data_IF_149579660127
#
_entry.id   IF_149579660127
#
_cell.length_a   1.000
_cell.length_b   1.000
_cell.length_c   1.000
_cell.angle_alpha   90.00
_cell.angle_beta   90.00
_cell.angle_gamma   90.00
#
_symmetry.space_group_name_H-M   'P 1'
#
loop_
_entity.id
_entity.type
_entity.pdbx_description
1 polymer ?
#
# COMPACT_ATOMS: atom_id res chain seq x y z
N UNK A 1 14.28 3.10 -39.54
CA UNK A 1 12.89 3.55 -39.22
C UNK A 1 12.23 2.57 -38.54
N UNK A 2 11.97 2.35 -37.03
CA UNK A 2 11.77 1.34 -36.03
C UNK A 2 10.21 1.93 -35.64
N UNK A 3 9.06 1.17 -36.58
CA UNK A 3 8.09 1.76 -36.21
C UNK A 3 7.07 0.85 -34.82
N UNK A 4 7.47 2.16 -33.47
CA UNK A 4 6.75 2.22 -32.66
C UNK A 4 5.02 1.44 -32.97
N UNK A 5 4.80 -0.03 -33.03
CA UNK A 5 3.33 -0.19 -32.60
C UNK A 5 2.76 -0.15 -31.28
N UNK A 6 2.17 0.78 -31.55
CA UNK A 6 0.65 0.83 -30.08
C UNK A 6 0.42 -0.12 -30.17
N UNK A 7 0.24 -1.35 -29.77
CA UNK A 7 -0.24 -2.45 -29.47
C UNK A 7 -1.65 -1.98 -28.67
N UNK A 8 -2.94 -2.66 -29.71
CA UNK A 8 -4.35 -2.76 -29.24
C UNK A 8 -4.13 -3.51 -28.02
N UNK A 9 -5.07 -3.30 -27.28
CA UNK A 9 -5.31 -3.77 -26.30
C UNK A 9 -6.73 -5.28 -26.81
N UNK A 10 -6.30 -5.99 -27.54
CA UNK A 10 -6.93 -6.92 -28.49
C UNK A 10 -6.07 -8.30 -27.92
N UNK A 11 -6.25 -8.86 -26.72
CA UNK A 11 -6.14 -10.27 -25.97
C UNK A 11 -6.64 -11.18 -26.73
N UNK A 12 -5.91 -12.56 -27.35
CA UNK A 12 -5.70 -13.68 -27.50
C UNK A 12 -5.85 -14.05 -26.03
N UNK A 13 -7.54 -14.63 -26.60
CA UNK A 13 -8.17 -15.86 -25.37
C UNK A 13 -7.61 -16.83 -25.73
N UNK A 14 -7.13 -17.77 -24.53
CA UNK A 14 -6.56 -19.03 -24.54
C UNK A 14 -5.60 -19.45 -23.34
N UNK A 15 -6.01 -19.99 -22.81
CA UNK A 15 -5.15 -20.26 -21.54
C UNK A 15 -4.34 -19.45 -20.67
N UNK A 16 -4.36 -18.43 -21.55
CA UNK A 16 -3.68 -17.00 -20.56
C UNK A 16 -4.54 -15.81 -19.99
N UNK A 17 -5.71 -15.90 -20.20
CA UNK A 17 -6.63 -15.42 -19.70
C UNK A 17 -7.37 -15.26 -17.85
N UNK A 18 -6.60 -16.13 -17.19
CA UNK A 18 -6.63 -16.26 -16.06
C UNK A 18 -5.43 -15.55 -15.40
N UNK A 19 -4.02 -15.24 -16.28
CA UNK A 19 -2.28 -14.90 -15.49
C UNK A 19 -2.60 -13.59 -16.19
N UNK A 20 -3.20 -13.10 -17.06
CA UNK A 20 -3.59 -11.47 -17.51
C UNK A 20 -4.29 -10.73 -16.56
N UNK A 21 -5.38 -11.48 -15.76
CA UNK A 21 -6.64 -11.10 -15.16
C UNK A 21 -5.96 -11.07 -13.66
N UNK A 22 -5.19 -12.18 -13.10
CA UNK A 22 -3.95 -12.18 -11.65
C UNK A 22 -3.21 -11.01 -12.07
N UNK A 23 -2.56 -10.76 -12.78
CA UNK A 23 -1.41 -9.73 -13.29
C UNK A 23 -2.28 -8.10 -12.94
N UNK A 24 -3.50 -8.08 -13.38
CA UNK A 24 -4.72 -6.93 -13.41
C UNK A 24 -4.88 -6.70 -12.33
N UNK A 25 -5.15 -7.68 -11.35
CA UNK A 25 -5.50 -7.49 -9.60
C UNK A 25 -4.29 -7.19 -8.87
N UNK A 26 -3.51 -8.58 -9.16
CA UNK A 26 -2.25 -7.43 -8.50
C UNK A 26 -1.78 -5.64 -8.58
N UNK A 27 -1.51 -5.54 -10.09
CA UNK A 27 -1.48 -3.83 -10.23
C UNK A 27 -2.65 -3.24 -9.34
N UNK A 28 -3.82 -3.14 -9.19
CA UNK A 28 -4.85 -2.60 -8.67
C UNK A 28 -4.31 -3.07 -7.12
N UNK A 29 -4.53 -4.54 -6.52
CA UNK A 29 -4.05 -4.22 -4.97
C UNK A 29 -2.61 -3.90 -4.68
N UNK A 30 -1.76 -3.49 -5.67
CA UNK A 30 -0.40 -2.62 -5.32
C UNK A 30 -0.89 -1.05 -5.47
N UNK A 31 -1.67 -0.56 -6.14
CA UNK A 31 -2.18 0.71 -6.23
C UNK A 31 -3.25 1.31 -5.32
N UNK A 32 -4.18 0.48 -4.75
CA UNK A 32 -4.85 0.53 -3.42
C UNK A 32 -3.91 0.57 -2.42
N UNK A 33 -2.58 -0.11 -1.81
CA UNK A 33 -1.70 -0.46 -1.02
C UNK A 33 -0.96 0.75 -0.89
N UNK A 34 -0.46 1.39 -2.00
CA UNK A 34 0.19 2.61 -1.99
C UNK A 34 -0.59 4.17 -1.52
N UNK A 35 -2.24 3.57 -1.95
CA UNK A 35 -3.00 4.68 -1.86
C UNK A 35 -3.35 4.52 -0.05
N UNK A 36 -3.50 3.91 0.20
CA UNK A 36 -3.73 3.62 1.99
C UNK A 36 -2.38 3.97 2.44
N UNK A 37 -1.56 3.32 2.36
CA UNK A 37 0.19 3.58 3.40
C UNK A 37 0.13 5.06 2.78
N UNK A 38 -0.25 6.36 2.15
CA UNK A 38 0.30 7.40 2.08
C UNK A 38 -1.35 8.07 2.01
N UNK A 39 -2.36 7.68 2.40
CA UNK A 39 -3.37 8.27 2.59
C UNK A 39 -3.43 8.40 4.17
N UNK A 40 -2.95 7.30 5.03
CA UNK A 40 -2.92 7.41 6.56
C UNK A 40 -1.37 8.17 6.96
N UNK A 41 -0.48 8.22 5.88
CA UNK A 41 0.63 9.52 6.22
C UNK A 41 -0.07 10.33 6.08
N UNK A 42 -0.55 10.89 5.12
CA UNK A 42 -0.73 12.50 5.01
C UNK A 42 -1.85 12.81 6.78
N UNK A 43 -2.83 11.89 6.65
CA UNK A 43 -3.41 12.01 7.93
C UNK A 43 -3.09 12.09 9.13
N UNK A 44 -2.27 11.26 9.75
CA UNK A 44 -1.31 11.51 10.69
C UNK A 44 -0.41 12.66 11.01
N UNK A 45 -0.03 13.28 9.53
CA UNK A 45 0.60 14.19 9.57
C UNK A 45 -0.14 15.47 9.73
N UNK A 46 -1.37 15.18 9.30
CA UNK A 46 -2.12 16.95 9.76
C UNK A 46 -2.59 16.95 11.16
N UNK A 47 -3.02 15.33 11.54
CA UNK A 47 -3.23 15.14 12.61
C UNK A 47 -2.41 15.86 13.99
N UNK A 48 -1.36 15.43 13.74
CA UNK A 48 -0.20 16.01 14.56
C UNK A 48 -0.27 17.55 14.47
N UNK A 49 -0.33 18.11 13.30
CA UNK A 49 0.10 19.58 13.77
C UNK A 49 -1.05 20.12 13.94
N UNK A 50 -2.54 19.55 13.99
CA UNK A 50 -3.89 20.18 14.32
C UNK A 50 -4.29 19.78 15.79
N UNK A 51 -3.14 18.76 16.48
CA UNK A 51 -3.40 18.28 17.83
C UNK A 51 -2.53 18.85 18.35
N UNK A 52 -0.91 19.24 18.07
CA UNK A 52 0.05 19.72 19.17
C UNK A 52 1.02 20.95 18.04
N UNK A 53 0.47 21.26 17.41
CA UNK A 53 1.03 22.45 16.61
C UNK A 53 2.45 21.83 15.42
N UNK A 54 2.96 23.03 14.46
CA UNK A 54 3.88 22.46 13.33
C UNK A 54 5.42 22.25 13.91
N UNK A 55 5.50 22.37 15.17
CA UNK A 55 6.97 21.78 15.82
C UNK A 55 6.87 19.89 15.83
N UNK A 56 5.66 19.81 16.39
CA UNK A 56 4.87 18.36 16.28
C UNK A 56 4.66 17.33 15.15
N UNK A 57 4.78 18.35 14.18
CA UNK A 57 4.31 17.57 12.70
C UNK A 57 5.80 17.53 12.10
N UNK A 58 6.49 18.52 12.22
CA UNK A 58 7.57 18.11 11.75
C UNK A 58 8.07 16.81 12.12
N UNK A 59 8.10 16.90 13.61
CA UNK A 59 8.66 15.73 14.48
C UNK A 59 8.24 14.45 13.93
N UNK A 60 6.55 14.00 13.44
CA UNK A 60 6.01 12.88 13.01
C UNK A 60 6.77 12.67 11.87
N UNK A 61 6.41 14.16 10.79
CA UNK A 61 7.16 13.81 9.67
C UNK A 61 8.09 13.40 9.32
N UNK A 62 9.42 13.55 10.19
CA UNK A 62 11.10 12.86 10.06
C UNK A 62 10.60 11.54 10.74
N UNK A 63 9.65 10.87 11.27
CA UNK A 63 9.36 9.85 12.14
C UNK A 63 9.13 8.80 11.38
N UNK A 64 8.29 9.44 10.65
CA UNK A 64 7.12 8.57 9.31
C UNK A 64 8.42 8.58 8.76
N UNK A 65 9.09 9.55 8.01
CA UNK A 65 9.80 9.01 6.78
C UNK A 65 11.01 8.09 7.01
N UNK A 66 11.41 8.20 8.45
CA UNK A 66 12.53 6.97 8.71
C UNK A 66 12.02 5.65 8.70
N UNK A 67 10.01 5.35 9.19
CA UNK A 67 9.58 4.69 9.65
C UNK A 67 9.28 3.57 7.93
N UNK A 68 9.35 4.79 7.25
CA UNK A 68 9.90 4.02 5.09
C UNK A 68 10.70 3.47 5.08
N UNK A 69 12.14 4.08 5.71
CA UNK A 69 13.09 3.75 4.97
C UNK A 69 13.69 2.62 6.09
N UNK A 70 13.89 2.80 6.86
CA UNK A 70 14.30 1.64 8.31
C UNK A 70 13.81 0.48 7.98
N UNK A 71 12.73 -0.14 7.99
CA UNK A 71 12.23 -1.57 6.94
C UNK A 71 12.64 -1.92 6.03
N UNK A 72 12.47 -1.37 4.96
CA UNK A 72 13.65 -1.82 3.52
C UNK A 72 15.07 -1.97 4.01
N UNK A 73 15.72 -1.18 4.93
CA UNK A 73 17.20 -1.54 5.13
C UNK A 73 17.43 -2.82 5.64
N UNK A 74 16.28 -2.95 6.75
CA UNK A 74 16.29 -4.19 8.20
C UNK A 74 15.88 -5.15 7.55
N UNK A 75 14.59 -5.35 6.93
CA UNK A 75 14.22 -7.07 6.36
C UNK A 75 14.06 -7.00 4.91
N UNK A 76 14.74 -5.84 4.01
CA UNK A 76 15.26 -6.04 2.88
C UNK A 76 15.88 -7.48 2.40
N UNK A 77 16.69 -8.13 2.83
CA UNK A 77 16.98 -9.23 2.65
C UNK A 77 16.18 -10.18 3.20
N UNK A 78 15.81 -10.28 4.19
CA UNK A 78 14.71 -11.13 4.67
C UNK A 78 13.57 -11.78 3.52
N UNK A 79 12.82 -10.23 2.92
CA UNK A 79 12.08 -10.42 2.57
C UNK A 79 12.27 -11.13 0.75
N UNK A 80 13.21 -10.48 0.38
CA UNK A 80 14.08 -11.97 -0.64
C UNK A 80 14.22 -13.17 -0.26
N UNK A 81 14.25 -13.28 0.44
CA UNK A 81 14.87 -14.70 1.09
C UNK A 81 13.49 -15.81 1.50
N UNK A 82 12.12 -15.00 1.70
CA UNK A 82 10.70 -15.29 2.02
C UNK A 82 10.33 -15.35 0.94
N UNK A 83 10.24 -14.41 0.07
CA UNK A 83 9.71 -14.73 -1.48
C UNK A 83 10.39 -15.75 -2.10
N UNK A 84 11.82 -16.34 -2.36
CA UNK A 84 12.08 -17.47 -2.71
C UNK A 84 12.09 -18.48 -1.98
N UNK A 85 11.80 -18.89 -0.78
CA UNK A 85 11.09 -19.84 -0.40
C UNK A 85 9.98 -20.27 -0.13
N UNK A 86 8.94 -19.61 0.06
CA UNK A 86 7.52 -19.30 -0.17
C UNK A 86 6.66 -19.18 -1.17
N UNK A 87 5.81 -19.46 -1.51
CA UNK A 87 4.76 -19.20 -2.84
C UNK A 87 4.95 -18.27 -2.60
N UNK A 88 4.92 -17.19 -3.68
CA UNK A 88 4.84 -15.43 -4.01
C UNK A 88 3.31 -15.28 -3.21
N UNK A 89 2.47 -16.30 -4.42
CA UNK A 89 1.04 -15.82 -4.12
C UNK A 89 0.31 -15.85 -2.11
N UNK A 90 0.73 -16.54 -1.50
CA UNK A 90 1.21 -16.75 0.10
C UNK A 90 1.76 -15.40 0.73
N UNK A 91 2.92 -15.12 0.25
CA UNK A 91 3.19 -14.12 0.65
C UNK A 91 2.46 -12.69 0.55
N UNK A 92 2.15 -12.62 -0.57
CA UNK A 92 1.33 -11.55 -0.53
C UNK A 92 -0.22 -11.13 -0.47
N UNK A 93 -0.66 -12.64 -0.34
CA UNK A 93 -1.82 -12.17 0.55
C UNK A 93 -1.43 -12.26 1.72
N UNK A 94 -0.51 -12.53 2.45
CA UNK A 94 -0.30 -12.55 3.87
C UNK A 94 -0.07 -10.96 4.36
N UNK A 95 1.08 -10.33 3.53
CA UNK A 95 1.36 -9.00 3.30
C UNK A 95 0.03 -8.58 3.30
N UNK A 96 -1.05 -8.47 2.29
CA UNK A 96 -2.78 -7.87 2.52
C UNK A 96 -2.95 -7.26 3.90
N UNK A 97 -3.09 -8.97 4.10
CA UNK A 97 -3.40 -9.19 5.61
C UNK A 97 -2.91 -8.39 6.82
N UNK A 98 -1.61 -8.56 6.66
CA UNK A 98 -0.69 -7.91 7.79
C UNK A 98 -0.86 -5.78 7.13
N UNK A 99 -1.34 -5.71 6.44
CA UNK A 99 -1.47 -4.26 5.86
C UNK A 99 -3.06 -4.02 6.98
N UNK A 100 -3.70 -4.64 6.96
CA UNK A 100 -5.38 -4.31 7.66
C UNK A 100 -4.81 -4.69 9.36
N UNK A 101 -4.52 -5.63 9.69
CA UNK A 101 -3.79 -5.42 11.16
C UNK A 101 -2.96 -4.07 11.54
N UNK A 102 -1.91 -3.74 10.56
CA UNK A 102 -1.36 -2.33 11.13
C UNK A 102 -2.17 -1.40 10.86
N UNK A 103 -3.48 -1.19 9.76
CA UNK A 103 -4.29 -0.53 9.84
C UNK A 103 -5.08 -0.60 11.52
N UNK A 104 -5.78 -1.72 11.42
CA UNK A 104 -6.06 -1.88 13.06
C UNK A 104 -5.36 -1.56 14.33
N UNK A 105 -4.03 -1.86 14.24
CA UNK A 105 -3.04 -0.56 15.51
C UNK A 105 -3.18 0.16 15.26
N UNK A 106 -3.00 1.20 14.17
CA UNK A 106 -3.14 2.41 13.82
C UNK A 106 -4.31 3.35 14.81
N UNK A 107 -6.14 2.22 13.99
CA UNK A 107 -7.28 2.92 14.64
C UNK A 107 -7.34 2.89 16.05
N UNK A 108 -6.86 1.81 16.41
CA UNK A 108 -6.57 1.44 18.43
C UNK A 108 -5.79 2.94 18.93
N UNK A 109 -4.64 3.26 18.30
CA UNK A 109 -3.81 3.87 18.70
C UNK A 109 -4.40 5.54 18.42
N UNK A 110 -5.22 5.78 17.53
CA UNK A 110 -6.50 7.38 17.38
C UNK A 110 -7.51 7.03 18.15
N UNK A 111 -8.20 5.95 18.47
CA UNK A 111 -8.81 5.90 19.58
C UNK A 111 -9.08 5.84 21.00
N UNK A 112 -7.73 5.56 21.30
CA UNK A 112 -7.04 5.83 22.54
C UNK A 112 -6.10 6.93 22.89
N UNK A 113 -6.35 7.96 22.03
CA UNK A 113 -5.97 9.44 22.04
C UNK A 113 -4.39 9.12 21.91
N UNK A 114 -3.21 7.89 21.59
CA UNK A 114 -2.07 7.67 21.65
C UNK A 114 -1.57 8.49 20.33
N UNK A 115 -0.96 9.00 19.51
CA UNK A 115 -0.30 9.72 18.72
C UNK A 115 0.69 8.47 18.52
N UNK A 116 1.61 8.43 19.29
CA UNK A 116 2.78 7.56 19.45
C UNK A 116 2.53 5.75 19.15
N UNK A 117 1.12 5.29 19.93
CA UNK A 117 0.74 4.04 19.36
C UNK A 117 0.17 4.29 18.19
N UNK A 118 -0.11 4.72 17.15
CA UNK A 118 -0.86 5.66 15.98
C UNK A 118 0.55 5.10 14.91
N UNK A 119 1.74 6.05 15.09
CA UNK A 119 2.84 6.27 14.83
C UNK A 119 3.88 4.80 14.54
N UNK A 120 3.67 4.06 15.95
CA UNK A 120 3.91 2.67 15.77
C UNK A 120 3.38 1.66 14.87
N UNK A 121 1.82 1.66 14.98
CA UNK A 121 0.99 1.51 13.85
C UNK A 121 1.37 1.04 12.36
N UNK A 122 2.07 2.64 11.87
CA UNK A 122 2.74 2.81 10.62
C UNK A 122 3.77 2.54 10.65
N UNK A 123 5.08 2.15 11.63
CA UNK A 123 6.13 1.12 11.49
C UNK A 123 5.70 0.02 11.17
N UNK A 124 4.74 -0.73 11.41
CA UNK A 124 3.91 -1.99 10.94
C UNK A 124 4.01 -2.02 9.56
N UNK A 125 2.87 -1.00 9.38
CA UNK A 125 2.34 -0.42 8.36
C UNK A 125 3.71 -1.15 7.55
N UNK A 126 4.37 -0.14 7.24
CA UNK A 126 5.88 0.05 6.58
C UNK A 126 6.64 -0.95 7.08
N UNK A 127 6.82 -1.63 6.98
CA UNK A 127 7.78 -2.96 7.50
C UNK A 127 6.82 -3.98 6.86
N UNK A 128 5.34 -4.43 6.52
CA UNK A 128 4.91 -5.38 5.79
C UNK A 128 4.55 -4.71 4.34
N UNK A 129 4.83 -3.31 3.90
CA UNK A 129 4.70 -3.15 2.28
C UNK A 129 6.47 -3.49 2.04
N UNK A 130 7.71 -3.25 2.88
CA UNK A 130 8.70 -3.64 2.52
C UNK A 130 8.97 -4.90 2.30
N UNK A 131 9.03 -6.02 3.12
CA UNK A 131 8.89 -7.60 2.87
C UNK A 131 7.40 -8.13 1.94
N UNK A 132 6.69 -7.01 1.31
CA UNK A 132 5.96 -7.72 -0.10
C UNK A 132 6.54 -6.87 -1.00
N UNK A 133 7.64 -6.13 -1.11
CA UNK A 133 8.29 -5.84 -2.61
C UNK A 133 9.00 -6.37 -3.10
N UNK A 134 9.82 -7.48 -2.98
CA UNK A 134 10.25 -8.94 -3.60
C UNK A 134 9.74 -9.53 -4.72
N UNK A 135 8.28 -9.71 -3.36
CA UNK A 135 7.32 -10.31 -3.84
C UNK A 135 6.49 -10.59 -5.12
N UNK A 136 6.37 -9.22 -4.60
CA UNK A 136 5.67 -8.62 -6.12
C UNK A 136 5.91 -8.34 -7.98
N UNK A 137 7.04 -8.46 -7.18
CA UNK A 137 8.06 -8.25 -8.70
C UNK A 137 7.94 -9.80 -9.40
N UNK A 138 8.43 -10.67 -8.23
CA UNK A 138 8.68 -12.15 -8.80
C UNK A 138 7.51 -12.58 -9.11
N UNK A 139 5.86 -11.93 -8.98
CA UNK A 139 4.54 -12.97 -9.07
C UNK A 139 4.53 -12.25 -10.55
N UNK A 140 4.85 -11.09 -10.89
CA UNK A 140 4.44 -10.47 -12.04
C UNK A 140 5.05 -10.88 -13.14
N UNK A 141 6.51 -11.09 -12.68
CA UNK A 141 7.35 -11.99 -14.24
C UNK A 141 7.04 -13.41 -13.66
N UNK A 142 5.98 -13.67 -13.21
CA UNK A 142 5.53 -15.15 -13.21
C UNK A 142 4.04 -15.27 -14.56
N UNK A 143 3.26 -13.62 -14.25
CA UNK A 143 2.48 -13.49 -15.05
C UNK A 143 2.31 -13.71 -16.54
N UNK A 144 3.59 -12.40 -16.42
CA UNK A 144 3.25 -12.12 -18.23
C UNK A 144 4.37 -12.28 -18.46
N UNK A 145 5.83 -13.08 -18.31
CA UNK A 145 6.60 -13.93 -18.95
C UNK A 145 8.11 -12.66 -18.96
N UNK A 146 8.99 -13.13 -19.36
CA UNK A 146 10.18 -12.11 -19.09
C UNK A 146 10.27 -11.15 -20.44
N UNK A 147 9.62 -11.14 -21.85
CA UNK A 147 9.68 -10.61 -22.33
C UNK A 147 8.57 -9.52 -22.11
N UNK A 148 7.94 -9.47 -21.50
CA UNK A 148 6.55 -8.58 -21.16
C UNK A 148 7.20 -7.39 -20.28
N UNK A 149 7.97 -8.31 -19.30
CA UNK A 149 8.56 -7.93 -17.51
C UNK A 149 8.35 -6.45 -17.72
N UNK A 150 9.76 -5.63 -18.19
CA UNK A 150 9.63 -4.32 -18.26
C UNK A 150 8.60 -3.75 -18.54
N UNK A 151 7.50 -3.47 -19.32
CA UNK A 151 6.61 -2.70 -19.79
C UNK A 151 5.70 -2.99 -18.27
N UNK A 152 5.16 -4.39 -18.02
CA UNK A 152 4.46 -4.31 -16.86
C UNK A 152 5.32 -4.08 -15.41
N UNK A 153 6.54 -3.84 -15.34
CA UNK A 153 6.93 -2.86 -14.32
C UNK A 153 7.00 -1.48 -14.52
N UNK A 154 7.03 -1.52 -15.19
CA UNK A 154 6.36 0.14 -15.94
C UNK A 154 4.96 0.77 -15.35
N UNK A 155 4.22 -0.38 -15.57
CA UNK A 155 2.71 0.10 -15.81
C UNK A 155 2.79 0.09 -13.83
N UNK A 156 3.03 -0.77 -13.52
CA UNK A 156 3.30 -0.94 -12.02
C UNK A 156 3.54 0.24 -10.75
N UNK A 157 4.91 0.55 -11.18
CA UNK A 157 5.29 2.02 -11.30
C UNK A 157 4.51 3.27 -11.21
N UNK A 158 4.13 3.11 -12.35
CA UNK A 158 3.38 4.51 -13.11
C UNK A 158 1.41 4.40 -11.95
N UNK A 159 1.17 3.28 -11.82
CA UNK A 159 -0.02 3.03 -10.68
C UNK A 159 0.30 3.16 -9.39
N UNK A 160 1.32 2.64 -8.79
CA UNK A 160 2.06 3.09 -7.35
C UNK A 160 2.24 4.76 -7.27
N UNK A 161 2.46 5.31 -8.46
CA UNK A 161 2.47 6.84 -8.20
C UNK A 161 1.30 7.53 -8.19
N UNK A 162 0.25 7.06 -9.34
CA UNK A 162 -0.74 7.37 -8.74
C UNK A 162 -1.80 7.25 -7.68
N UNK A 163 -1.26 6.03 -7.29
CA UNK A 163 -1.67 5.78 -5.68
C UNK A 163 -1.19 6.88 -4.35
N UNK A 164 -0.37 7.07 -4.75
CA UNK A 164 0.63 7.72 -4.14
C UNK A 164 0.31 8.98 -4.01
N UNK A 165 0.07 9.85 -4.81
CA UNK A 165 -0.46 11.22 -4.97
C UNK A 165 -2.09 11.07 -4.53
N UNK A 166 -2.84 10.09 -5.01
CA UNK A 166 -4.12 10.32 -5.09
C UNK A 166 -4.30 10.01 -3.33
N UNK A 167 -3.78 8.75 -2.22
CA UNK A 167 -3.24 8.84 -1.20
C UNK A 167 -3.18 10.16 -0.24
N UNK A 168 -2.02 10.94 -0.32
CA UNK A 168 -1.88 12.18 -0.09
C UNK A 168 -2.74 12.79 0.01
N UNK A 169 -3.06 12.93 -1.54
CA UNK A 169 -4.57 14.21 -1.79
C UNK A 169 -5.53 13.83 -0.78
N UNK A 170 -5.96 12.64 -1.01
CA UNK A 170 -7.34 12.33 -0.77
C UNK A 170 -7.55 12.06 0.86
N UNK A 171 -6.37 11.47 1.46
CA UNK A 171 -6.15 11.17 2.52
C UNK A 171 -6.27 12.60 3.72
N UNK A 172 -5.35 14.16 3.16
CA UNK A 172 -5.28 15.31 3.60
C UNK A 172 -6.70 15.83 3.41
N UNK A 173 -7.39 15.45 2.29
CA UNK A 173 -9.04 16.65 1.90
C UNK A 173 -9.83 15.50 2.83
N UNK A 174 -9.87 14.20 3.43
CA UNK A 174 -10.64 13.83 4.07
C UNK A 174 -10.89 13.97 5.43
N UNK A 175 -9.57 14.21 5.99
CA UNK A 175 -9.10 14.44 7.05
C UNK A 175 -9.31 15.82 7.80
N UNK A 176 -9.04 16.86 6.47
CA UNK A 176 -9.63 18.19 6.88
C UNK A 176 -11.02 18.44 6.55
N UNK A 177 -11.70 18.03 6.12
CA UNK A 177 -12.77 18.20 5.89
C UNK A 177 -13.74 17.35 7.34
N UNK A 178 -13.06 16.82 7.69
CA UNK A 178 -13.84 15.55 8.94
C UNK A 178 -13.73 16.20 10.04
N UNK A 179 -13.13 17.07 9.91
CA UNK A 179 -11.92 17.56 11.36
C UNK A 179 -12.38 19.00 11.68
N UNK A 180 -12.86 19.75 10.38
CA UNK A 180 -14.12 20.57 10.51
C UNK A 180 -15.56 20.50 11.30
N UNK A 181 -15.99 19.06 11.42
CA UNK A 181 -17.26 19.09 11.84
C UNK A 181 -16.84 18.05 13.25
N UNK A 182 -15.77 17.53 13.64
CA UNK A 182 -15.73 16.88 15.17
C UNK A 182 -14.08 17.19 15.23
N UNK A 183 -14.03 16.23 16.48
CA UNK A 183 -11.95 16.45 17.04
C UNK A 183 -10.89 15.85 15.91
N UNK A 184 -9.91 16.32 15.90
CA UNK A 184 -9.20 15.36 14.83
C UNK A 184 -8.89 13.87 15.54
N UNK A 185 -9.24 13.18 16.31
CA UNK A 185 -9.03 12.19 17.02
C UNK A 185 -10.04 11.22 15.78
N UNK A 186 -11.44 12.18 15.47
CA UNK A 186 -12.75 10.90 14.88
C UNK A 186 -12.31 11.16 13.61
N UNK A 187 -12.37 12.85 13.41
CA UNK A 187 -11.52 12.64 11.52
C UNK A 187 -10.29 11.62 12.04
N UNK A 188 -9.39 11.30 12.31
CA UNK A 188 -8.49 10.27 12.04
C UNK A 188 -9.04 8.65 11.73
N UNK A 189 -9.91 8.80 12.80
CA UNK A 189 -10.45 7.49 12.82
C UNK A 189 -11.31 6.91 11.63
N UNK A 190 -12.25 8.17 11.33
CA UNK A 190 -13.09 7.68 9.91
C UNK A 190 -12.04 7.70 9.02
N UNK A 191 -10.84 7.85 8.45
CA UNK A 191 -10.08 7.99 7.51
C UNK A 191 -9.55 6.97 7.62
N UNK A 192 -8.93 6.23 8.86
CA UNK A 192 -8.58 4.87 8.77
C UNK A 192 -8.96 3.51 8.79
N UNK A 193 -10.22 3.84 9.26
CA UNK A 193 -11.34 2.54 9.01
C UNK A 193 -11.93 2.70 7.52
N UNK A 194 -12.20 3.61 7.20
CA UNK A 194 -12.08 4.15 5.15
C UNK A 194 -10.61 3.37 4.67
N UNK A 195 -10.18 3.47 5.02
CA UNK A 195 -8.64 3.08 4.38
C UNK A 195 -8.38 1.41 4.84
N UNK A 196 -8.88 1.12 5.89
CA UNK A 196 -8.61 -0.32 6.78
C UNK A 196 -9.39 -1.23 5.82
N UNK A 197 -10.88 -0.94 4.93
CA UNK A 197 -12.01 -1.51 4.34
C UNK A 197 -11.25 -1.58 3.12
N UNK A 198 -11.05 -0.45 2.63
CA UNK A 198 -10.16 -0.15 1.28
C UNK A 198 -9.08 -1.92 1.00
N UNK A 199 -8.17 -2.05 2.21
CA UNK A 199 -7.56 -2.81 2.23
C UNK A 199 -8.01 -4.06 2.57
N UNK A 200 -8.86 -4.43 3.26
CA UNK A 200 -9.75 -5.43 3.53
C UNK A 200 -10.24 -6.35 2.15
N UNK A 201 -11.27 -5.44 1.22
CA UNK A 201 -11.74 -5.82 0.19
C UNK A 201 -10.57 -5.97 -0.71
N UNK A 202 -9.43 -4.79 -0.71
CA UNK A 202 -8.16 -5.90 -1.66
C UNK A 202 -7.31 -6.92 -1.50
N UNK A 203 -7.31 -7.24 -0.02
CA UNK A 203 -7.11 -9.08 0.52
C UNK A 203 -8.34 -9.84 -0.08
N UNK A 204 -9.68 -9.61 -0.17
CA UNK A 204 -10.72 -10.54 -0.37
C UNK A 204 -11.02 -10.56 -2.00
N UNK A 205 -10.35 -10.06 -3.01
CA UNK A 205 -10.00 -9.97 -3.89
C UNK A 205 -9.01 -10.60 -4.48
N UNK A 206 -8.02 -10.89 -3.91
CA UNK A 206 -6.74 -10.75 -3.80
C UNK A 206 -6.14 -12.99 -3.46
N UNK A 207 -7.41 -12.80 -2.78
CA UNK A 207 -7.58 -14.22 -2.09
C UNK A 207 -6.98 -14.99 -3.08
N UNK A 208 -6.20 -15.90 -2.76
CA UNK A 208 -5.24 -17.02 -3.52
C UNK A 208 -6.64 -18.16 -3.99
N UNK A 209 -7.30 -18.27 -4.67
CA UNK A 209 -8.00 -19.32 -5.58
C UNK A 209 -6.52 -20.82 -5.18
N UNK A 210 -7.47 -21.68 -4.84
CA UNK A 210 -6.58 -23.26 -4.76
C UNK A 210 -6.33 -23.53 -5.93
N UNK A 211 -5.63 -23.62 -5.97
CA UNK A 211 -5.14 -24.78 -7.89
C UNK A 211 -4.70 -26.12 -7.72
#
# INVERSE_FOLDING_TARGET
LHRWRIFPITFVVNKTGNRLRDAVWLLIAQTIGAFNDNAVKSMLLLMAGALFGEVEKDRVNQQLGLMLIVPFVLFGPLAGWLSDRYSKRSVVSLALLAQVMGLLVIGVGIGLESLNLAVLGFFLLATQSAMLSPGKKGILKELVGSEKLGMAVGWMEMLTMVGILGGIYVGALAFGSLSEEGTPWDAGQMVVFSVAGLAFFSWLIFKPTPR
#
